data_IF_255599114454
#
_entry.id   IF_255599114454
#
_cell.length_a   1.000
_cell.length_b   1.000
_cell.length_c   1.000
_cell.angle_alpha   90.00
_cell.angle_beta   90.00
_cell.angle_gamma   90.00
#
_symmetry.space_group_name_H-M   'P 1'
#
loop_
_entity.id
_entity.type
_entity.pdbx_description
1 polymer ?
#
# COMPACT_ATOMS: atom_id res chain seq x y z
N UNK A 1 -11.75 -3.17 -27.60
CA UNK A 1 -10.21 -2.78 -27.37
C UNK A 1 -10.13 -2.69 -25.90
N UNK A 2 -10.94 -2.36 -25.21
CA UNK A 2 -10.60 -2.45 -23.62
C UNK A 2 -11.05 -3.51 -22.79
N UNK A 3 -11.59 -4.17 -23.20
CA UNK A 3 -12.50 -5.64 -22.97
C UNK A 3 -11.31 -7.05 -23.53
N UNK A 4 -11.20 -6.47 -25.14
CA UNK A 4 -10.25 -7.47 -25.73
C UNK A 4 -8.70 -7.75 -25.34
N UNK A 5 -8.32 -6.42 -24.57
CA UNK A 5 -7.10 -6.47 -23.82
C UNK A 5 -7.23 -7.11 -22.56
N UNK A 6 -8.47 -6.95 -21.76
CA UNK A 6 -8.32 -7.66 -20.61
C UNK A 6 -8.30 -9.14 -20.78
N UNK A 7 -8.86 -9.52 -21.97
CA UNK A 7 -9.79 -11.14 -22.24
C UNK A 7 -7.70 -11.47 -22.89
N UNK A 8 -7.25 -10.79 -23.37
CA UNK A 8 -5.87 -11.13 -23.85
C UNK A 8 -4.88 -11.54 -22.54
N UNK A 9 -4.83 -10.56 -21.34
CA UNK A 9 -4.28 -10.90 -20.38
C UNK A 9 -5.17 -11.59 -18.84
N UNK A 10 -6.10 -12.71 -19.15
CA UNK A 10 -6.86 -13.54 -18.44
C UNK A 10 -7.82 -12.96 -17.89
N UNK A 11 -8.07 -11.63 -17.46
CA UNK A 11 -8.88 -10.62 -17.07
C UNK A 11 -10.47 -11.22 -17.03
N UNK A 12 -11.38 -10.63 -16.56
CA UNK A 12 -12.93 -11.55 -17.06
C UNK A 12 -13.63 -10.09 -17.77
N UNK A 13 -13.27 -9.65 -18.53
CA UNK A 13 -13.51 -8.49 -19.35
C UNK A 13 -15.22 -8.05 -19.54
N UNK A 14 -16.05 -9.39 -19.81
CA UNK A 14 -17.29 -9.16 -19.45
C UNK A 14 -17.60 -8.64 -17.97
N UNK A 15 -17.14 -8.87 -17.27
CA UNK A 15 -17.84 -8.72 -15.91
C UNK A 15 -16.75 -7.45 -15.30
N UNK A 16 -16.00 -7.16 -15.82
CA UNK A 16 -14.79 -5.93 -15.10
C UNK A 16 -16.01 -3.97 -15.51
N UNK A 17 -16.42 -3.73 -14.39
CA UNK A 17 -17.24 -3.07 -14.51
C UNK A 17 -16.85 -1.37 -15.15
N UNK A 18 -17.42 -0.95 -16.43
CA UNK A 18 -16.58 0.31 -16.91
C UNK A 18 -17.67 1.76 -16.03
N UNK A 19 -17.49 1.95 -15.68
CA UNK A 19 -17.68 3.85 -15.36
C UNK A 19 -17.53 5.12 -16.18
N UNK A 20 -18.19 5.37 -17.31
CA UNK A 20 -17.80 6.35 -18.27
C UNK A 20 -17.78 7.74 -17.40
N UNK A 21 -16.87 8.52 -17.33
CA UNK A 21 -16.51 10.16 -16.56
C UNK A 21 -15.71 10.79 -17.34
N UNK A 22 -15.53 11.98 -16.57
CA UNK A 22 -14.33 12.95 -16.66
C UNK A 22 -14.23 13.55 -15.15
N UNK A 23 -12.64 12.79 -14.95
CA UNK A 23 -11.86 13.47 -13.24
C UNK A 23 -11.82 14.61 -13.40
N UNK A 24 -11.14 15.44 -14.07
CA UNK A 24 -11.02 17.06 -14.73
C UNK A 24 -12.03 17.30 -14.25
N UNK A 25 -13.54 17.21 -14.73
CA UNK A 25 -14.84 18.50 -14.54
C UNK A 25 -15.43 17.89 -13.03
N UNK A 26 -14.72 16.84 -13.05
CA UNK A 26 -15.49 16.14 -11.48
C UNK A 26 -14.49 16.88 -9.79
N UNK A 27 -13.10 16.93 -10.56
CA UNK A 27 -12.37 17.75 -9.81
C UNK A 27 -12.87 19.72 -9.79
N UNK A 28 -13.03 20.12 -10.61
CA UNK A 28 -13.23 21.38 -10.99
C UNK A 28 -14.46 21.86 -10.07
N UNK A 29 -15.52 21.05 -10.27
CA UNK A 29 -16.59 21.04 -9.61
C UNK A 29 -16.19 21.28 -8.26
N UNK A 30 -15.82 20.59 -7.74
CA UNK A 30 -15.50 20.28 -6.18
C UNK A 30 -14.46 21.08 -5.55
N UNK A 31 -13.61 21.81 -6.46
CA UNK A 31 -12.92 23.50 -6.24
C UNK A 31 -13.62 24.46 -6.21
N UNK A 32 -14.86 24.54 -6.92
CA UNK A 32 -15.75 25.52 -6.99
C UNK A 32 -16.52 25.03 -5.50
N UNK A 33 -17.28 23.79 -5.22
CA UNK A 33 -17.88 23.81 -4.18
C UNK A 33 -17.44 22.43 -3.78
N UNK A 34 -17.03 22.35 -2.65
CA UNK A 34 -16.77 20.82 -2.14
C UNK A 34 -17.94 20.54 -1.49
N UNK A 35 -18.86 20.95 -1.59
CA UNK A 35 -20.28 20.42 -0.87
C UNK A 35 -20.91 19.70 -2.34
N UNK A 36 -20.45 20.15 -3.07
CA UNK A 36 -21.47 19.87 -4.63
C UNK A 36 -21.64 18.59 -4.95
N UNK A 37 -22.90 17.87 -4.84
CA UNK A 37 -23.29 16.18 -4.25
C UNK A 37 -24.14 16.05 -5.83
N UNK A 38 -24.88 17.18 -6.35
CA UNK A 38 -25.83 16.92 -7.51
C UNK A 38 -24.78 17.54 -8.66
N UNK A 39 -23.65 16.73 -8.98
CA UNK A 39 -22.74 17.35 -10.29
C UNK A 39 -23.12 15.87 -11.34
N UNK A 40 -23.02 16.30 -12.63
CA UNK A 40 -22.89 15.13 -13.07
C UNK A 40 -22.10 13.64 -13.57
N UNK A 41 -20.85 15.09 -13.34
CA UNK A 41 -19.55 14.49 -13.04
C UNK A 41 -18.76 13.86 -11.77
N UNK A 42 -19.15 14.70 -11.12
CA UNK A 42 -19.01 14.19 -9.10
C UNK A 42 -19.85 12.59 -8.97
N UNK A 43 -20.76 12.54 -9.48
CA UNK A 43 -21.66 11.16 -9.24
C UNK A 43 -21.03 10.13 -9.95
N UNK A 44 -20.46 10.67 -11.05
CA UNK A 44 -19.43 9.68 -11.84
C UNK A 44 -18.57 8.80 -11.11
N UNK A 45 -17.88 9.86 -10.16
CA UNK A 45 -16.73 9.37 -9.28
C UNK A 45 -17.13 8.43 -8.14
N UNK A 46 -18.78 8.77 -7.66
CA UNK A 46 -19.51 7.67 -7.22
C UNK A 46 -19.89 6.69 -7.49
N UNK A 47 -20.55 6.74 -9.39
CA UNK A 47 -20.73 5.16 -9.28
C UNK A 47 -19.31 4.42 -9.34
N UNK A 48 -18.12 5.26 -9.89
CA UNK A 48 -17.03 4.22 -9.65
C UNK A 48 -16.61 3.92 -8.65
N UNK A 49 -16.75 4.01 -7.56
CA UNK A 49 -16.60 4.30 -5.93
C UNK A 49 -17.67 2.90 -5.51
N UNK A 50 -18.43 3.19 -5.85
CA UNK A 50 -19.58 1.50 -5.63
C UNK A 50 -19.08 0.51 -6.62
N UNK A 51 -18.93 0.77 -7.84
CA UNK A 51 -18.54 -0.34 -8.37
C UNK A 51 -17.27 -1.07 -7.87
N UNK A 52 -16.28 -0.29 -7.60
CA UNK A 52 -14.93 -0.63 -6.43
C UNK A 52 -15.33 -1.48 -5.53
N UNK A 53 -16.24 -0.89 -4.85
CA UNK A 53 -16.63 -1.15 -3.39
C UNK A 53 -17.74 -2.87 -3.59
N UNK A 54 -18.22 -3.14 -4.74
CA UNK A 54 -18.54 -4.79 -4.78
C UNK A 54 -18.41 -5.31 -5.55
N UNK A 55 -17.32 -5.07 -5.66
CA UNK A 55 -16.64 -5.89 -7.17
C UNK A 55 -15.12 -6.34 -6.60
N UNK A 56 -14.80 -5.48 -5.97
CA UNK A 56 -13.50 -5.95 -5.53
C UNK A 56 -13.61 -6.43 -4.22
N UNK A 57 -13.70 -7.85 -4.16
CA UNK A 57 -13.25 -8.47 -3.02
C UNK A 57 -12.62 -7.91 -1.84
N UNK A 58 -12.77 -7.74 -0.81
CA UNK A 58 -12.10 -7.33 0.41
C UNK A 58 -10.82 -8.79 0.64
N UNK A 59 -9.81 -8.75 0.30
CA UNK A 59 -8.60 -9.64 0.72
C UNK A 59 -8.69 -10.34 2.02
N UNK A 60 -8.60 -11.74 2.08
CA UNK A 60 -7.84 -12.19 3.24
C UNK A 60 -6.85 -11.89 3.36
N UNK A 61 -6.65 -11.47 5.02
CA UNK A 61 -5.05 -11.01 5.45
C UNK A 61 -4.83 -12.22 6.03
N UNK A 62 -3.44 -12.36 5.65
CA UNK A 62 -2.48 -13.88 6.05
C UNK A 62 -2.02 -13.68 7.43
N UNK A 63 -2.82 -13.03 8.64
CA UNK A 63 -1.93 -12.68 9.52
C UNK A 63 -1.38 -13.83 10.77
N UNK A 64 -1.78 -15.32 10.17
CA UNK A 64 -0.87 -16.12 11.06
C UNK A 64 0.38 -16.81 10.45
N UNK A 65 0.34 -15.98 9.37
CA UNK A 65 2.37 -16.61 8.55
C UNK A 65 2.80 -15.78 9.44
N UNK A 66 4.33 -16.40 9.25
CA UNK A 66 5.33 -15.64 9.16
C UNK A 66 5.45 -13.83 8.66
N UNK A 67 5.99 -12.82 9.35
CA UNK A 67 5.95 -12.23 8.72
C UNK A 67 6.72 -11.96 7.35
N UNK A 68 6.35 -11.10 6.20
CA UNK A 68 6.95 -10.90 5.41
C UNK A 68 6.53 -9.41 4.62
N UNK A 69 7.44 -8.06 4.68
CA UNK A 69 7.09 -6.92 3.88
C UNK A 69 8.42 -6.77 2.71
N UNK A 70 7.77 -6.79 1.40
CA UNK A 70 8.78 -5.98 0.38
C UNK A 70 8.80 -4.62 0.52
N UNK A 71 10.28 -4.32 0.08
CA UNK A 71 10.69 -3.30 0.58
C UNK A 71 10.54 -2.66 -0.72
N UNK A 72 9.66 -1.41 -0.98
CA UNK A 72 9.24 -0.29 -1.78
C UNK A 72 9.96 0.64 -2.04
N UNK A 73 10.20 1.43 -1.02
CA UNK A 73 11.42 2.78 -0.59
C UNK A 73 11.70 2.57 0.34
N UNK A 74 12.91 3.55 0.91
CA UNK A 74 13.90 3.46 1.90
C UNK A 74 14.26 5.31 1.87
N UNK A 75 13.68 5.53 3.30
CA UNK A 75 13.83 7.13 3.66
C UNK A 75 15.17 7.27 5.08
N UNK A 76 15.91 7.43 4.92
CA UNK A 76 17.01 7.90 6.53
C UNK A 76 16.29 9.51 7.01
N UNK A 77 15.54 9.67 7.86
CA UNK A 77 15.00 10.17 8.94
C UNK A 77 16.59 10.60 10.14
N UNK A 78 16.43 12.22 10.26
CA UNK A 78 17.60 12.59 10.05
C UNK A 78 17.21 12.58 11.90
N UNK A 79 18.09 11.76 12.55
CA UNK A 79 17.54 11.42 14.61
C UNK A 79 16.84 10.54 14.89
N UNK A 80 16.22 9.71 13.66
CA UNK A 80 15.17 8.88 14.10
C UNK A 80 15.81 6.95 13.74
N UNK A 81 16.66 7.25 12.27
CA UNK A 81 17.03 6.17 11.90
C UNK A 81 16.72 6.26 10.43
N UNK A 82 16.82 4.86 9.63
CA UNK A 82 16.40 4.07 8.42
C UNK A 82 15.02 3.48 8.50
N UNK A 83 14.08 4.39 7.69
CA UNK A 83 12.90 3.40 7.54
C UNK A 83 12.89 2.90 6.11
N UNK A 84 12.04 1.54 6.22
CA UNK A 84 11.72 1.07 5.17
C UNK A 84 10.19 1.12 4.82
N UNK A 85 9.57 1.43 3.78
CA UNK A 85 8.29 1.48 3.12
C UNK A 85 7.67 0.18 2.46
N UNK A 86 6.81 -0.01 2.83
CA UNK A 86 6.40 -1.22 1.66
C UNK A 86 4.70 -1.59 2.26
N UNK A 87 3.97 -2.36 1.18
CA UNK A 87 3.11 -3.43 1.95
C UNK A 87 3.40 -4.52 2.72
N UNK A 88 2.70 -4.81 3.58
CA UNK A 88 3.24 -6.38 4.37
C UNK A 88 2.48 -7.13 3.38
N UNK A 89 2.93 -8.34 3.21
CA UNK A 89 2.47 -9.66 2.16
C UNK A 89 1.71 -10.33 3.07
N UNK A 90 2.29 -10.62 3.81
CA UNK A 90 1.64 -11.84 5.24
C UNK A 90 2.35 -11.27 6.68
N UNK A 91 1.52 -12.25 7.95
CA UNK A 91 2.02 -11.86 9.26
C UNK A 91 1.81 -10.71 9.60
N UNK A 92 2.47 -10.91 11.20
CA UNK A 92 2.39 -9.51 12.09
C UNK A 92 3.37 -9.13 12.31
N UNK A 93 3.58 -7.93 12.58
CA UNK A 93 4.81 -7.33 13.22
C UNK A 93 4.77 -6.35 14.12
N UNK A 94 5.60 -6.50 15.14
CA UNK A 94 5.69 -5.39 16.29
C UNK A 94 6.74 -4.62 16.57
N UNK A 95 6.52 -3.60 17.27
CA UNK A 95 7.21 -2.78 17.51
C UNK A 95 8.22 -3.73 18.60
N UNK A 96 9.60 -3.36 18.56
CA UNK A 96 10.86 -4.10 19.54
C UNK A 96 10.77 -5.26 18.92
N UNK A 97 10.67 -6.06 17.62
CA UNK A 97 10.74 -7.10 17.49
C UNK A 97 12.05 -7.38 16.36
N UNK A 98 12.74 -8.53 16.61
CA UNK A 98 13.64 -8.68 16.04
C UNK A 98 13.37 -9.16 14.76
N UNK A 99 13.94 -8.86 13.35
CA UNK A 99 13.57 -9.52 11.35
C UNK A 99 14.77 -9.56 10.68
N UNK A 100 14.73 -10.16 9.87
CA UNK A 100 15.70 -10.65 9.14
C UNK A 100 15.30 -9.34 7.70
N UNK A 101 16.56 -8.56 7.32
CA UNK A 101 16.78 -7.86 6.35
C UNK A 101 17.57 -9.05 5.30
N UNK A 102 16.56 -9.50 4.16
CA UNK A 102 16.86 -10.33 3.22
C UNK A 102 16.99 -10.05 1.74
N UNK A 103 17.98 -10.40 1.04
CA UNK A 103 17.97 -10.09 -0.43
C UNK A 103 19.38 -9.21 -0.63
N UNK A 104 19.37 -9.70 -2.08
CA UNK A 104 20.65 -8.14 -2.68
C UNK A 104 21.94 -7.99 -1.69
N UNK A 105 22.64 -8.72 -0.61
CA UNK A 105 23.56 -9.10 0.05
C UNK A 105 23.37 -10.41 1.56
N UNK A 106 24.43 -9.91 2.27
CA UNK A 106 24.35 -10.82 3.49
C UNK A 106 23.09 -10.63 4.04
N UNK A 107 22.45 -11.70 5.04
CA UNK A 107 21.17 -11.48 5.94
C UNK A 107 21.35 -10.33 7.39
N UNK A 108 20.85 -9.56 7.46
CA UNK A 108 21.05 -8.90 8.75
C UNK A 108 19.92 -9.31 9.46
N UNK A 109 20.31 -9.31 10.70
CA UNK A 109 18.90 -8.97 11.88
C UNK A 109 19.15 -7.64 12.36
N UNK A 110 17.77 -7.77 12.22
CA UNK A 110 18.05 -5.56 12.44
C UNK A 110 16.50 -5.78 13.54
N UNK A 111 16.62 -4.71 14.66
CA UNK A 111 15.54 -4.48 15.62
C UNK A 111 14.38 -3.42 15.14
N UNK A 112 13.01 -3.70 14.62
CA UNK A 112 12.40 -2.96 14.98
C UNK A 112 12.02 -1.39 15.74
N UNK A 113 12.13 -0.60 15.53
CA UNK A 113 12.23 0.64 16.77
C UNK A 113 10.54 1.63 16.39
N UNK A 114 10.03 1.41 15.51
CA UNK A 114 9.01 1.63 15.22
C UNK A 114 8.16 1.40 14.28
N UNK A 115 6.80 1.73 14.20
CA UNK A 115 6.17 1.47 12.53
C UNK A 115 5.07 2.84 12.79
N UNK A 116 4.98 2.98 11.23
CA UNK A 116 4.04 4.31 11.09
C UNK A 116 3.55 4.12 9.86
N UNK A 117 1.93 4.46 9.44
CA UNK A 117 1.46 4.81 8.73
C UNK A 117 0.59 6.01 8.50
N UNK A 118 0.66 6.47 7.51
CA UNK A 118 0.32 8.35 7.49
C UNK A 118 0.54 9.01 8.67
N UNK A 119 1.96 9.50 8.83
CA UNK A 119 1.60 9.82 10.19
C UNK A 119 1.09 9.23 11.53
N UNK A 120 0.77 8.61 11.74
CA UNK A 120 0.52 7.52 12.68
C UNK A 120 1.44 6.49 13.26
N UNK A 121 1.97 6.49 14.97
CA UNK A 121 2.43 5.56 14.89
C UNK A 121 1.40 4.33 15.07
N UNK A 122 2.01 3.19 14.96
CA UNK A 122 1.16 1.65 15.48
C UNK A 122 2.00 1.03 16.10
N UNK A 123 1.18 0.11 17.22
CA UNK A 123 1.94 -0.83 18.45
C UNK A 123 2.15 -2.06 17.34
N UNK A 124 1.64 -2.55 16.34
CA UNK A 124 1.51 -3.59 15.33
C UNK A 124 1.26 -2.99 14.07
N UNK A 125 2.03 -4.10 12.91
CA UNK A 125 1.31 -4.00 12.05
C UNK A 125 0.82 -5.08 11.24
N UNK A 126 -0.01 -5.06 9.98
CA UNK A 126 -0.55 -6.77 10.09
C UNK A 126 -0.72 -6.69 8.33
N UNK A 127 -0.76 -8.07 7.37
CA UNK A 127 -0.70 -8.42 6.11
C UNK A 127 -1.68 -7.04 5.57
N UNK A 128 -1.46 -6.86 4.69
CA UNK A 128 -2.21 -5.68 3.58
C UNK A 128 -1.86 -4.27 3.74
N UNK A 129 -1.42 -3.91 4.99
CA UNK A 129 -0.79 -2.72 5.38
C UNK A 129 0.11 -2.00 4.56
N UNK A 130 -0.12 -0.73 4.82
CA UNK A 130 1.22 0.25 3.62
C UNK A 130 1.81 0.97 4.60
N UNK A 131 3.06 0.22 5.76
CA UNK A 131 3.99 0.21 6.66
C UNK A 131 5.33 1.28 6.37
N UNK A 132 5.93 2.44 6.96
CA UNK A 132 6.93 2.47 7.43
C UNK A 132 7.65 2.20 8.27
N UNK A 133 8.74 0.74 8.22
CA UNK A 133 9.38 0.34 9.32
C UNK A 133 10.66 1.17 10.13
N UNK A 134 11.05 1.40 10.87
CA UNK A 134 11.74 2.67 11.63
C UNK A 134 13.05 1.38 12.06
N UNK A 135 14.23 1.05 11.45
CA UNK A 135 15.06 -0.36 11.65
C UNK A 135 16.36 1.12 12.75
N UNK A 136 16.95 -0.13 13.71
CA UNK A 136 17.78 0.20 14.73
C UNK A 136 19.26 0.03 13.78
N UNK A 137 19.94 0.38 13.52
CA UNK A 137 21.30 0.41 12.66
C UNK A 137 21.62 -0.57 11.80
N UNK A 138 20.52 0.40 11.32
CA UNK A 138 21.11 0.21 9.50
C UNK A 138 21.06 1.29 9.07
N UNK A 139 22.31 1.46 7.79
CA UNK A 139 22.65 2.65 7.30
C UNK A 139 22.07 2.37 5.75
N UNK A 140 21.25 3.73 5.37
CA UNK A 140 20.38 3.59 3.71
C UNK A 140 20.91 2.84 2.87
N UNK A 141 22.46 2.89 3.15
CA UNK A 141 23.31 2.08 1.61
C UNK A 141 23.34 0.46 2.08
N UNK A 142 22.57 0.00 3.32
CA UNK A 142 22.30 -1.24 3.15
C UNK A 142 21.43 -1.68 3.43
N UNK A 143 20.36 -1.04 3.14
CA UNK A 143 18.88 -1.50 2.57
C UNK A 143 18.14 -0.73 1.05
N UNK A 144 18.02 -1.19 0.29
CA UNK A 144 17.41 -0.82 -0.54
C UNK A 144 15.79 -1.05 -1.60
N UNK A 145 15.23 -1.16 -1.99
CA UNK A 145 14.03 -1.50 -2.47
C UNK A 145 14.73 -3.02 -3.44
N UNK A 146 13.30 -3.94 -3.33
CA UNK A 146 13.62 -5.69 -3.89
C UNK A 146 14.40 -6.16 -2.52
N UNK A 147 14.70 -5.62 -1.36
CA UNK A 147 14.80 -6.40 -0.32
C UNK A 147 13.23 -6.67 0.19
N UNK A 148 13.50 -7.64 1.56
CA UNK A 148 12.23 -8.75 2.30
C UNK A 148 12.65 -8.09 3.76
N UNK A 149 11.97 -7.79 4.61
CA UNK A 149 11.88 -7.51 5.96
C UNK A 149 11.20 -8.90 5.87
N UNK A 150 11.86 -9.89 6.66
CA UNK A 150 10.73 -11.28 7.82
C UNK A 150 11.16 -11.66 8.82
#
# INVERSE_FOLDING_TARGET
>A
EVQETLDAYEFPSEEVPIVTGSALLALEALIENTEVSDNKWVNKIYDLMKEVDSYIPTPERETDKTFLMAIEDVFSITGRGTVATGRVERGVLKTNETVDLVGLGDTKNVTVTGLEMFQKTLDETVAGDNVGVLLRGVQKDEIQRGMVIA
#
